data_IF_529404516615
#
_entry.id   IF_529404516615
#
_cell.length_a   1.000
_cell.length_b   1.000
_cell.length_c   1.000
_cell.angle_alpha   90.00
_cell.angle_beta   90.00
_cell.angle_gamma   90.00
#
_symmetry.space_group_name_H-M   'P 1'
#
loop_
_entity.id
_entity.type
_entity.pdbx_description
1 polymer ?
#
# COMPACT_ATOMS: atom_id res chain seq x y z
N UNK A 1 -7.39 23.02 -14.79
CA UNK A 1 -7.10 23.39 -13.81
C UNK A 1 -7.92 23.11 -12.94
N UNK A 2 -8.34 24.49 -12.63
CA UNK A 2 -9.37 25.26 -11.84
C UNK A 2 -10.69 24.11 -11.64
N UNK A 3 -11.12 23.76 -12.57
CA UNK A 3 -12.13 23.06 -12.46
C UNK A 3 -11.56 20.91 -11.35
N UNK A 4 -10.48 20.85 -11.59
CA UNK A 4 -10.09 19.85 -11.04
C UNK A 4 -9.37 20.27 -9.57
N UNK A 5 -9.16 20.98 -8.87
CA UNK A 5 -9.44 22.00 -7.87
C UNK A 5 -10.90 22.01 -6.94
N UNK A 6 -11.60 22.50 -7.78
CA UNK A 6 -12.92 22.51 -7.49
C UNK A 6 -13.71 21.08 -7.31
N UNK A 7 -13.41 20.10 -8.04
CA UNK A 7 -13.94 18.75 -7.81
C UNK A 7 -13.13 18.06 -6.25
N UNK A 8 -11.43 18.24 -6.46
CA UNK A 8 -11.30 17.42 -4.91
C UNK A 8 -11.73 17.88 -4.13
N UNK A 9 -12.10 19.44 -3.78
CA UNK A 9 -12.71 20.22 -2.57
C UNK A 9 -14.07 19.71 -2.22
N UNK A 10 -14.97 19.50 -3.88
CA UNK A 10 -16.40 19.20 -3.50
C UNK A 10 -16.28 17.63 -2.76
N UNK A 11 -15.03 16.54 -3.19
CA UNK A 11 -15.08 15.03 -2.75
C UNK A 11 -14.94 15.22 -1.37
N UNK A 12 -13.54 15.95 -0.74
CA UNK A 12 -13.37 16.09 0.10
C UNK A 12 -14.21 16.86 1.33
N UNK A 13 -15.24 17.76 0.82
CA UNK A 13 -16.35 18.49 1.68
C UNK A 13 -17.28 16.89 1.59
N UNK A 14 -17.22 16.30 0.67
CA UNK A 14 -18.87 15.36 0.74
C UNK A 14 -18.71 14.15 1.95
N UNK A 15 -16.76 13.53 1.65
CA UNK A 15 -16.57 12.64 2.99
C UNK A 15 -16.64 13.16 4.49
N UNK A 16 -16.41 14.25 4.26
CA UNK A 16 -16.82 14.93 6.05
C UNK A 16 -18.16 15.17 6.20
N UNK A 17 -18.78 15.58 5.07
CA UNK A 17 -20.56 15.99 5.77
C UNK A 17 -20.97 14.41 5.76
N UNK A 18 -20.74 13.11 5.27
CA UNK A 18 -20.81 12.25 5.45
C UNK A 18 -20.56 11.27 6.85
N UNK A 19 -19.32 11.55 7.36
CA UNK A 19 -18.91 11.03 8.59
C UNK A 19 -19.65 12.15 9.71
N UNK A 20 -20.17 13.10 9.55
CA UNK A 20 -20.63 14.44 10.54
C UNK A 20 -22.34 13.60 10.52
N UNK A 21 -22.48 13.30 9.25
CA UNK A 21 -23.70 12.78 9.75
C UNK A 21 -23.73 11.50 10.02
N UNK A 22 -23.29 10.61 10.25
CA UNK A 22 -22.85 9.54 10.84
C UNK A 22 -22.82 10.14 12.41
N UNK A 23 -22.05 10.36 12.95
CA UNK A 23 -22.18 10.90 13.74
C UNK A 23 -23.34 11.40 14.46
N UNK A 24 -24.05 12.31 13.79
CA UNK A 24 -25.09 12.75 14.25
C UNK A 24 -26.40 12.12 14.61
N UNK A 25 -26.39 11.11 12.96
CA UNK A 25 -27.30 9.54 13.79
C UNK A 25 -26.80 8.40 14.69
N UNK A 26 -25.66 8.91 15.26
CA UNK A 26 -25.12 7.42 15.96
C UNK A 26 -26.01 7.54 17.24
N UNK A 27 -26.49 6.53 17.42
CA UNK A 27 -27.82 6.32 18.36
C UNK A 27 -26.35 5.66 19.75
N UNK A 28 -25.88 7.11 20.38
CA UNK A 28 -25.17 6.99 21.65
C UNK A 28 -25.70 6.34 22.68
N UNK A 29 -25.94 4.94 22.87
CA UNK A 29 -26.83 4.54 23.78
C UNK A 29 -25.68 4.23 24.78
N UNK A 30 -25.37 5.19 25.45
CA UNK A 30 -23.97 5.22 26.45
C UNK A 30 -24.16 4.02 27.95
N UNK A 31 -24.99 3.85 27.63
CA UNK A 31 -25.60 2.84 28.98
C UNK A 31 -25.22 1.10 29.36
N UNK A 32 -24.70 0.59 27.42
CA UNK A 32 -24.25 -1.00 27.89
C UNK A 32 -22.71 -0.58 27.88
N UNK A 33 -21.95 -0.59 28.99
CA UNK A 33 -20.35 -1.05 29.17
C UNK A 33 -20.02 -1.68 29.06
N UNK A 34 -21.40 -3.23 28.59
CA UNK A 34 -20.92 -4.37 28.24
C UNK A 34 -20.20 -4.50 26.19
N UNK A 35 -20.49 -3.10 25.83
CA UNK A 35 -20.22 -2.91 24.35
C UNK A 35 -18.96 -2.53 24.66
N UNK A 36 -17.84 -1.80 25.55
CA UNK A 36 -17.22 -1.66 25.12
C UNK A 36 -16.25 -2.58 25.76
N UNK A 37 -16.27 -3.78 26.69
CA UNK A 37 -15.57 -5.07 26.99
C UNK A 37 -15.30 -5.98 25.90
N UNK A 38 -14.26 -6.77 25.75
CA UNK A 38 -13.53 -7.56 24.71
C UNK A 38 -14.91 -9.04 25.43
N UNK A 39 -15.33 -9.30 23.64
CA UNK A 39 -16.52 -10.30 24.02
C UNK A 39 -15.69 -11.43 24.07
N UNK A 40 -16.59 -12.18 25.06
CA UNK A 40 -15.71 -13.11 26.13
C UNK A 40 -15.66 -14.42 26.44
N UNK A 41 -14.49 -14.32 25.09
CA UNK A 41 -13.42 -15.69 25.49
C UNK A 41 -12.02 -15.33 24.94
N UNK A 42 -11.86 -14.19 24.94
CA UNK A 42 -10.42 -14.17 25.19
C UNK A 42 -9.97 -13.71 26.86
N UNK A 43 -8.79 -14.26 27.24
CA UNK A 43 -8.11 -14.26 28.50
C UNK A 43 -6.96 -12.67 28.02
N UNK A 44 -6.95 -12.20 29.18
CA UNK A 44 -5.90 -10.83 29.10
C UNK A 44 -4.26 -11.70 28.82
N UNK A 45 -4.10 -11.18 27.64
CA UNK A 45 -2.61 -11.83 27.61
C UNK A 45 -1.82 -11.76 28.64
N UNK A 46 -0.89 -12.21 28.85
CA UNK A 46 -0.29 -13.08 30.58
C UNK A 46 1.21 -11.92 30.41
N UNK A 47 1.43 -11.58 28.89
CA UNK A 47 2.80 -11.40 28.36
C UNK A 47 2.31 -9.95 27.58
N UNK A 48 3.34 -8.78 27.82
CA UNK A 48 3.78 -7.69 26.98
C UNK A 48 3.32 -8.33 25.58
N UNK A 49 2.68 -7.27 24.41
CA UNK A 49 2.31 -7.07 23.35
C UNK A 49 3.62 -7.05 22.30
N UNK A 50 4.90 -7.58 22.87
CA UNK A 50 5.69 -7.56 22.09
C UNK A 50 5.68 -9.06 21.57
N UNK A 51 5.28 -8.73 20.30
CA UNK A 51 4.76 -9.67 19.07
C UNK A 51 5.83 -9.62 18.49
N UNK A 52 6.41 -10.76 18.23
CA UNK A 52 8.03 -10.93 17.58
C UNK A 52 7.50 -10.65 16.15
N UNK A 53 8.50 -10.02 15.89
CA UNK A 53 8.27 -8.95 14.37
C UNK A 53 8.16 -10.56 13.29
N UNK A 54 7.35 -10.28 12.37
CA UNK A 54 7.21 -11.47 11.12
C UNK A 54 8.07 -11.24 10.27
N UNK A 55 9.40 -11.66 9.97
CA UNK A 55 10.36 -11.14 8.56
C UNK A 55 9.71 -11.38 7.83
N UNK A 56 8.84 -12.17 7.26
CA UNK A 56 8.13 -12.29 5.80
C UNK A 56 7.17 -11.33 5.34
N UNK A 57 6.81 -10.49 6.40
CA UNK A 57 5.93 -9.43 6.28
C UNK A 57 6.38 -8.22 6.11
N UNK A 58 8.01 -7.95 6.63
CA UNK A 58 9.22 -7.07 6.41
C UNK A 58 9.64 -7.29 4.94
N UNK A 59 10.03 -8.12 4.70
CA UNK A 59 10.50 -8.39 3.28
C UNK A 59 9.84 -8.10 2.58
N UNK A 60 8.26 -8.76 2.15
CA UNK A 60 7.38 -7.66 0.89
C UNK A 60 7.33 -6.37 1.57
N UNK A 61 7.57 -5.70 2.46
CA UNK A 61 7.41 -4.11 2.31
C UNK A 61 8.82 -3.46 1.67
N UNK A 62 9.49 -4.33 1.98
CA UNK A 62 10.55 -3.95 1.42
C UNK A 62 11.02 -4.24 0.15
N UNK A 63 10.47 -5.13 -0.62
CA UNK A 63 10.33 -5.30 -1.84
C UNK A 63 9.42 -4.55 -2.69
N UNK A 64 8.13 -4.00 -2.21
CA UNK A 64 7.18 -3.27 -2.64
C UNK A 64 8.13 -1.74 -2.89
N UNK A 65 8.86 -1.53 -1.65
CA UNK A 65 9.41 -0.09 -1.18
C UNK A 65 10.34 -0.14 -2.94
N UNK A 66 11.47 -0.87 -3.11
CA UNK A 66 12.01 -0.84 -4.31
C UNK A 66 11.46 -1.15 -5.84
N UNK A 67 10.65 -1.92 -5.72
CA UNK A 67 9.62 -1.83 -7.05
C UNK A 67 9.13 -0.01 -7.25
N UNK A 68 8.70 0.05 -6.28
CA UNK A 68 7.85 1.64 -6.06
C UNK A 68 8.78 2.45 -7.24
N UNK A 69 9.90 2.31 -6.59
CA UNK A 69 10.89 3.32 -7.28
C UNK A 69 11.64 2.92 -8.53
N UNK A 70 11.70 1.67 -8.77
CA UNK A 70 11.80 0.96 -9.46
C UNK A 70 11.02 1.00 -11.46
N UNK A 71 9.31 1.38 -10.66
CA UNK A 71 8.54 1.80 -11.47
C UNK A 71 8.76 3.37 -11.84
N UNK A 72 8.90 4.22 -10.24
CA UNK A 72 8.73 5.50 -10.95
C UNK A 72 10.30 6.12 -11.86
N UNK A 73 11.09 5.48 -12.18
CA UNK A 73 12.31 5.55 -13.04
C UNK A 73 12.04 5.00 -14.38
N UNK A 74 11.42 4.25 -14.76
CA UNK A 74 10.14 3.58 -16.12
C UNK A 74 8.97 5.14 -16.57
N UNK A 75 8.62 5.63 -15.46
CA UNK A 75 7.78 6.56 -15.75
C UNK A 75 8.31 7.90 -17.26
N UNK A 76 9.69 8.45 -17.08
CA UNK A 76 10.22 9.39 -17.96
C UNK A 76 10.15 8.67 -19.15
N UNK A 77 10.47 7.59 -19.48
CA UNK A 77 10.78 6.58 -20.94
C UNK A 77 9.32 6.71 -21.60
N UNK A 78 8.26 6.41 -20.81
CA UNK A 78 6.90 7.00 -21.53
C UNK A 78 6.85 8.15 -22.14
N UNK A 79 6.81 9.06 -21.52
CA UNK A 79 6.62 10.13 -21.46
C UNK A 79 7.62 10.74 -22.94
N UNK A 80 8.92 10.74 -23.07
CA UNK A 80 9.78 10.96 -23.70
C UNK A 80 9.19 10.53 -25.70
N UNK A 81 9.26 11.63 -26.18
CA UNK A 81 8.41 11.39 -27.39
C UNK A 81 8.81 11.62 -28.80
N UNK A 82 10.57 11.43 -28.67
CA UNK A 82 11.29 12.10 -29.89
C UNK A 82 11.70 10.88 -30.29
N UNK A 83 11.67 10.91 -31.40
CA UNK A 83 12.25 9.61 -32.36
C UNK A 83 13.46 9.45 -32.27
N UNK A 84 14.69 10.12 -32.18
CA UNK A 84 15.73 10.13 -32.42
C UNK A 84 16.20 9.55 -30.59
N UNK A 85 15.40 10.07 -29.71
CA UNK A 85 16.23 9.55 -28.19
C UNK A 85 15.07 7.69 -28.01
N UNK A 86 14.20 7.92 -28.87
CA UNK A 86 13.21 6.29 -28.63
C UNK A 86 14.57 5.40 -28.79
N UNK A 87 15.20 5.67 -29.91
CA UNK A 87 15.98 4.70 -30.31
C UNK A 87 17.36 3.98 -29.62
N UNK A 88 17.45 5.47 -28.65
CA UNK A 88 18.68 4.95 -27.82
C UNK A 88 17.95 4.56 -26.47
N UNK A 89 16.74 4.75 -26.10
CA UNK A 89 16.06 4.95 -24.70
C UNK A 89 15.12 3.35 -24.59
N UNK A 90 14.70 2.65 -26.01
CA UNK A 90 13.83 1.59 -26.25
C UNK A 90 15.36 0.15 -25.68
N UNK A 91 16.31 0.18 -25.92
CA UNK A 91 17.26 -0.84 -25.37
C UNK A 91 17.76 -0.58 -24.09
N UNK A 92 17.51 0.53 -24.00
CA UNK A 92 17.92 0.62 -22.00
C UNK A 92 16.82 0.38 -21.28
N UNK A 93 15.46 0.70 -22.01
CA UNK A 93 14.30 -0.08 -21.12
C UNK A 93 14.28 -1.68 -21.08
N UNK A 94 14.55 -2.15 -22.44
CA UNK A 94 14.53 -3.51 -22.57
C UNK A 94 15.19 -4.26 -21.61
N UNK A 95 16.82 -3.62 -21.38
CA UNK A 95 17.63 -4.05 -19.96
C UNK A 95 17.00 -3.67 -19.34
N UNK A 96 16.64 -2.61 -18.41
CA UNK A 96 16.38 -2.12 -17.35
C UNK A 96 14.85 -3.23 -16.74
N UNK A 97 14.05 -3.69 -18.10
CA UNK A 97 12.71 -4.61 -17.39
C UNK A 97 13.46 -6.08 -17.39
N UNK A 98 14.68 -5.82 -18.44
CA UNK A 98 15.04 -7.76 -18.30
C UNK A 98 15.96 -7.80 -16.91
N UNK A 99 16.28 -6.97 -15.95
CA UNK A 99 17.13 -6.52 -14.80
C UNK A 99 16.08 -6.93 -13.74
N UNK A 100 14.53 -6.21 -13.70
CA UNK A 100 13.75 -6.25 -13.03
C UNK A 100 12.85 -7.68 -12.89
N UNK A 101 13.10 -8.53 -13.77
CA UNK A 101 12.30 -9.84 -14.14
C UNK A 101 13.50 -10.79 -13.36
N UNK A 102 14.82 -10.05 -13.64
CA UNK A 102 15.87 -11.44 -12.58
C UNK A 102 15.92 -10.74 -11.21
N UNK A 103 15.88 -9.81 -10.94
CA UNK A 103 15.67 -9.34 -9.37
C UNK A 103 14.29 -10.28 -8.81
N UNK A 104 13.35 -10.19 -9.58
CA UNK A 104 12.02 -10.98 -9.17
C UNK A 104 12.76 -12.25 -9.12
N UNK A 105 13.29 -13.13 -10.07
CA UNK A 105 13.39 -14.45 -10.24
C UNK A 105 14.05 -14.74 -8.93
N UNK A 106 15.47 -14.31 -8.54
CA UNK A 106 16.48 -14.42 -7.31
C UNK A 106 15.50 -13.68 -6.15
N UNK A 107 14.17 -13.18 -6.00
CA UNK A 107 13.62 -13.45 -4.64
C UNK A 107 12.96 -14.31 -4.43
N UNK A 108 11.99 -14.97 -5.93
CA UNK A 108 11.45 -16.13 -5.51
C UNK A 108 12.05 -17.30 -5.24
N UNK A 109 13.50 -17.51 -5.86
CA UNK A 109 14.39 -18.15 -5.53
C UNK A 109 14.70 -18.58 -4.15
N UNK A 110 14.74 -17.84 -3.67
CA UNK A 110 15.25 -17.13 -1.98
C UNK A 110 14.23 -17.56 -1.08
N UNK A 111 12.70 -17.75 -1.72
CA UNK A 111 11.93 -17.75 -1.20
C UNK A 111 10.99 -16.86 -0.20
N UNK A 112 11.85 -15.63 -0.37
CA UNK A 112 11.32 -14.84 0.17
C UNK A 112 9.86 -14.05 -0.15
N UNK A 113 9.08 -14.80 -0.72
CA UNK A 113 7.75 -14.40 -1.05
C UNK A 113 6.74 -15.44 -0.89
N UNK A 114 6.99 -16.51 -0.24
CA UNK A 114 6.33 -17.90 0.47
C UNK A 114 5.65 -16.96 1.72
N UNK A 115 4.98 -17.33 1.35
CA UNK A 115 3.97 -17.25 2.89
C UNK A 115 4.31 -18.45 3.86
N UNK A 116 4.64 -18.24 4.80
CA UNK A 116 4.74 -19.57 5.95
C UNK A 116 2.82 -20.09 5.82
N UNK A 117 2.57 -20.83 4.82
CA UNK A 117 1.28 -21.41 6.07
C UNK A 117 1.30 -22.21 6.82
N UNK A 118 0.79 -21.18 7.92
CA UNK A 118 0.25 -22.20 9.23
C UNK A 118 -0.01 -23.12 9.36
#
# INVERSE_FOLDING_TARGET
MMTMIIFLIFLNVLSMLLILMNWITKKNNNNNINKYNIFECGFQPFNSPRITFSLPYFMITLIFLIFDIEITLIFPFIISNNMIEMLYLNPLLLMFIMCLIWGLYIEWMNNALEWINL
#
